data_IF_436015528734
#
_entry.id   IF_436015528734
#
_cell.length_a   1.000
_cell.length_b   1.000
_cell.length_c   1.000
_cell.angle_alpha   90.00
_cell.angle_beta   90.00
_cell.angle_gamma   90.00
#
_symmetry.space_group_name_H-M   'P 1'
#
loop_
_entity.id
_entity.type
_entity.pdbx_description
1 polymer ?
#
# COMPACT_ATOMS: atom_id res chain seq x y z
N UNK A 1 1.16 -8.35 -59.75
CA UNK A 1 -0.10 -8.38 -58.60
C UNK A 1 -0.64 -9.37 -57.59
N UNK A 2 -0.31 -10.79 -58.14
CA UNK A 2 -0.53 -11.90 -57.61
C UNK A 2 0.47 -12.02 -56.32
N UNK A 3 1.48 -12.13 -56.24
CA UNK A 3 1.93 -11.73 -55.48
C UNK A 3 2.63 -10.80 -54.29
N UNK A 4 1.61 -10.39 -54.27
CA UNK A 4 0.96 -8.77 -53.18
C UNK A 4 0.25 -9.21 -52.53
N UNK A 5 -0.68 -10.12 -53.05
CA UNK A 5 -2.14 -10.70 -52.45
C UNK A 5 -1.99 -11.86 -51.92
N UNK A 6 -1.17 -12.73 -52.20
CA UNK A 6 -0.47 -14.03 -51.29
C UNK A 6 0.19 -13.89 -50.23
N UNK A 7 1.24 -12.68 -50.17
CA UNK A 7 1.63 -11.82 -48.92
C UNK A 7 0.83 -11.31 -47.91
N UNK A 8 -0.35 -10.58 -48.61
CA UNK A 8 -1.12 -9.96 -47.40
C UNK A 8 -2.07 -11.24 -46.80
N UNK A 9 -2.51 -12.01 -47.86
CA UNK A 9 -2.81 -12.98 -47.26
C UNK A 9 -2.48 -14.45 -45.90
N UNK A 10 -0.89 -14.26 -46.00
CA UNK A 10 -0.39 -14.73 -45.32
C UNK A 10 -0.08 -14.14 -44.23
N UNK A 11 0.04 -12.84 -43.94
CA UNK A 11 -0.24 -11.75 -42.98
C UNK A 11 -1.38 -11.80 -42.65
N UNK A 12 -2.75 -11.95 -42.93
CA UNK A 12 -3.65 -12.01 -42.21
C UNK A 12 -4.08 -12.81 -41.57
N UNK A 13 -3.85 -14.53 -41.92
CA UNK A 13 -3.92 -15.94 -41.17
C UNK A 13 -3.25 -15.89 -40.39
N UNK A 14 -1.70 -15.42 -40.33
CA UNK A 14 -0.79 -14.99 -38.98
C UNK A 14 -1.14 -14.32 -38.09
N UNK A 15 -2.02 -13.10 -38.26
CA UNK A 15 -2.33 -12.12 -37.24
C UNK A 15 -4.23 -12.98 -37.22
N UNK A 16 -4.74 -13.33 -37.84
CA UNK A 16 -6.02 -14.28 -37.31
C UNK A 16 -5.10 -15.34 -36.15
N UNK A 17 -4.30 -16.18 -36.58
CA UNK A 17 -3.94 -17.16 -35.66
C UNK A 17 -3.10 -16.63 -34.11
N UNK A 18 -2.25 -15.50 -33.93
CA UNK A 18 -2.27 -14.71 -33.11
C UNK A 18 -3.50 -14.02 -32.08
N UNK A 19 -4.08 -13.91 -32.61
CA UNK A 19 -4.99 -13.19 -32.03
C UNK A 19 -6.18 -14.11 -30.75
N UNK A 20 -6.39 -15.31 -31.16
CA UNK A 20 -6.69 -16.67 -31.30
C UNK A 20 -5.83 -17.40 -30.26
N UNK A 21 -4.66 -17.05 -30.25
CA UNK A 21 -3.17 -16.98 -28.88
C UNK A 21 -3.73 -16.48 -28.04
N UNK A 22 -3.70 -15.15 -28.26
CA UNK A 22 -3.87 -13.83 -27.36
C UNK A 22 -5.19 -14.13 -26.53
N UNK A 23 -6.29 -14.93 -27.36
CA UNK A 23 -7.52 -14.94 -26.53
C UNK A 23 -7.42 -16.33 -25.53
N UNK A 24 -6.78 -16.73 -25.80
CA UNK A 24 -6.63 -18.49 -25.15
C UNK A 24 -5.66 -17.97 -23.47
N UNK A 25 -4.98 -16.90 -23.84
CA UNK A 25 -3.93 -16.69 -22.78
C UNK A 25 -4.60 -15.90 -22.50
N UNK A 26 -5.14 -14.77 -22.66
CA UNK A 26 -6.33 -13.72 -21.70
C UNK A 26 -7.39 -14.70 -20.64
N UNK A 27 -7.65 -15.59 -20.99
CA UNK A 27 -8.96 -16.21 -20.40
C UNK A 27 -8.23 -17.12 -19.26
N UNK A 28 -6.84 -17.85 -19.79
CA UNK A 28 -6.26 -18.73 -18.66
C UNK A 28 -5.27 -17.72 -17.53
N UNK A 29 -5.17 -16.59 -18.06
CA UNK A 29 -4.75 -15.65 -17.05
C UNK A 29 -5.89 -14.92 -16.29
N UNK A 30 -6.76 -14.89 -16.95
CA UNK A 30 -8.26 -14.43 -16.08
C UNK A 30 -8.49 -15.35 -15.00
N UNK A 31 -8.42 -16.72 -15.26
CA UNK A 31 -8.94 -17.98 -14.55
C UNK A 31 -7.50 -17.98 -13.28
N UNK A 32 -6.54 -17.41 -13.60
CA UNK A 32 -5.22 -17.76 -12.53
C UNK A 32 -5.18 -16.65 -11.67
N UNK A 33 -5.69 -15.15 -11.98
CA UNK A 33 -6.19 -14.27 -11.34
C UNK A 33 -7.40 -14.61 -10.28
N UNK A 34 -8.42 -15.36 -10.85
CA UNK A 34 -9.63 -15.48 -9.87
C UNK A 34 -9.17 -16.46 -8.92
N UNK A 35 -8.39 -17.54 -9.37
CA UNK A 35 -7.69 -18.43 -8.09
C UNK A 35 -6.67 -17.73 -7.20
N UNK A 36 -5.82 -16.65 -7.60
CA UNK A 36 -5.17 -16.24 -6.30
C UNK A 36 -5.84 -15.45 -5.29
N UNK A 37 -6.97 -14.60 -6.25
CA UNK A 37 -7.91 -13.74 -5.23
C UNK A 37 -8.51 -14.74 -4.24
N UNK A 38 -9.27 -15.93 -4.94
CA UNK A 38 -9.13 -16.78 -3.81
C UNK A 38 -8.90 -17.19 -3.25
N UNK A 39 -7.63 -18.10 -3.38
CA UNK A 39 -6.37 -18.15 -2.23
C UNK A 39 -6.27 -16.84 -1.13
N UNK A 40 -6.13 -16.06 -1.65
CA UNK A 40 -5.91 -14.92 -0.81
C UNK A 40 -7.11 -14.55 0.49
N UNK A 41 -8.47 -14.42 -0.08
CA UNK A 41 -9.44 -14.49 0.53
C UNK A 41 -9.62 -15.71 1.60
N UNK A 42 -9.30 -17.17 1.23
CA UNK A 42 -8.74 -18.08 2.35
C UNK A 42 -8.21 -17.88 3.59
N UNK A 43 -6.75 -17.56 3.33
CA UNK A 43 -6.05 -17.45 4.04
C UNK A 43 -6.28 -16.10 5.11
N UNK A 44 -6.74 -14.75 4.50
CA UNK A 44 -7.74 -14.51 5.46
C UNK A 44 -8.69 -14.48 6.06
N UNK A 45 -9.61 -15.76 6.07
CA UNK A 45 -10.87 -16.44 6.90
C UNK A 45 -9.94 -17.52 7.80
N UNK A 46 -8.88 -18.18 7.55
CA UNK A 46 -8.37 -18.91 8.53
C UNK A 46 -7.63 -18.25 9.60
N UNK A 47 -6.89 -16.73 9.17
CA UNK A 47 -6.41 -15.80 10.25
C UNK A 47 -7.73 -15.60 11.21
N UNK A 48 -8.44 -15.51 11.01
CA UNK A 48 -9.80 -14.88 11.48
C UNK A 48 -10.33 -15.84 12.85
N UNK A 49 -10.20 -17.12 12.66
CA UNK A 49 -10.68 -18.30 12.91
C UNK A 49 -9.87 -19.16 14.24
N UNK A 50 -8.75 -18.61 14.67
CA UNK A 50 -7.67 -19.00 15.72
C UNK A 50 -7.48 -17.76 16.52
N UNK A 51 -8.23 -17.24 16.86
CA UNK A 51 -8.48 -16.41 18.27
C UNK A 51 -10.13 -16.73 19.16
N UNK A 52 -10.17 -17.77 19.25
CA UNK A 52 -11.06 -17.84 20.86
C UNK A 52 -10.36 -18.47 21.85
N UNK A 53 -9.51 -17.16 22.79
CA UNK A 53 -9.13 -17.31 23.79
C UNK A 53 -10.75 -17.35 24.63
N UNK A 54 -10.25 -18.77 25.59
CA UNK A 54 -11.73 -17.96 26.89
C UNK A 54 -11.05 -17.41 27.64
N UNK A 55 -12.17 -16.46 28.05
CA UNK A 55 -12.31 -15.71 29.41
C UNK A 55 -12.18 -16.30 30.62
N UNK A 56 -10.80 -16.32 30.82
CA UNK A 56 -11.27 -16.83 32.58
C UNK A 56 -10.65 -16.04 33.65
N UNK A 57 -11.66 -15.18 34.37
CA UNK A 57 -11.60 -14.28 35.67
C UNK A 57 -10.68 -15.06 36.63
N UNK A 58 -9.96 -14.19 36.94
CA UNK A 58 -9.25 -14.02 38.44
C UNK A 58 -8.91 -12.42 38.87
N UNK A 59 -8.95 -12.20 39.80
CA UNK A 59 -8.68 -11.24 40.15
C UNK A 59 -7.47 -11.15 40.91
N UNK A 60 -6.54 -9.97 40.89
CA UNK A 60 -5.57 -9.63 41.67
C UNK A 60 -5.30 -7.86 41.77
N UNK A 61 -5.83 -7.22 42.77
CA UNK A 61 -5.64 -6.27 43.23
C UNK A 61 -3.74 -5.54 43.30
N UNK A 62 -3.65 -4.54 42.45
CA UNK A 62 -2.05 -3.82 42.45
C UNK A 62 -2.33 -2.30 42.24
N UNK A 63 -2.43 -1.61 43.47
CA UNK A 63 -2.30 -0.33 44.10
C UNK A 63 -1.99 0.29 42.79
N UNK A 64 -3.35 1.67 43.03
CA UNK A 64 -2.69 2.97 42.61
C UNK A 64 -2.36 3.55 43.37
N UNK A 65 -1.16 4.15 43.18
CA UNK A 65 -1.15 5.35 44.24
C UNK A 65 -0.85 7.31 43.66
N UNK A 66 -1.30 7.63 44.36
CA UNK A 66 -1.53 9.29 43.86
C UNK A 66 -0.66 9.99 42.71
N UNK A 67 -1.58 10.35 42.15
CA UNK A 67 -1.19 12.08 41.57
C UNK A 67 -2.44 12.60 41.41
N UNK A 68 -2.62 13.70 42.35
CA UNK A 68 -3.61 14.78 42.29
C UNK A 68 -2.73 16.10 42.11
N UNK A 69 -3.06 16.60 40.73
CA UNK A 69 -3.17 18.23 41.03
C UNK A 69 -4.51 18.71 40.90
N UNK A 70 -4.81 19.76 41.21
CA UNK A 70 -5.90 20.81 41.91
C UNK A 70 -6.70 21.25 40.89
N UNK A 71 -7.62 21.63 40.45
CA UNK A 71 -8.91 22.57 39.78
C UNK A 71 -8.45 23.91 39.62
N UNK A 72 -8.38 24.43 38.21
CA UNK A 72 -7.97 26.13 37.90
C UNK A 72 -8.29 25.64 36.57
N UNK A 73 -10.05 26.53 36.01
CA UNK A 73 -10.47 26.64 35.12
C UNK A 73 -9.66 27.14 33.54
N UNK A 74 -9.87 26.23 32.79
CA UNK A 74 -9.61 26.80 31.36
C UNK A 74 -11.02 25.99 30.84
N UNK A 75 -12.37 26.48 30.40
CA UNK A 75 -13.04 26.03 29.22
C UNK A 75 -12.36 25.82 27.75
N UNK A 76 -11.00 25.63 27.52
CA UNK A 76 -10.84 25.46 26.61
C UNK A 76 -10.51 24.14 26.12
N UNK A 77 -10.77 23.84 24.79
CA UNK A 77 -10.39 22.61 23.95
C UNK A 77 -10.24 20.93 24.32
N UNK A 78 -11.79 20.21 24.14
CA UNK A 78 -11.67 19.44 24.05
C UNK A 78 -11.74 18.87 22.67
N UNK A 79 -10.37 19.08 21.90
CA UNK A 79 -10.42 18.97 20.56
C UNK A 79 -9.29 17.66 20.79
N UNK A 80 -9.18 16.59 20.47
CA UNK A 80 -7.74 15.57 20.47
C UNK A 80 -6.46 16.10 19.80
N UNK A 81 -5.45 15.70 19.99
CA UNK A 81 -4.18 15.92 19.75
C UNK A 81 -3.74 15.02 18.48
N UNK A 82 -2.84 15.29 17.70
CA UNK A 82 -2.53 14.28 16.44
C UNK A 82 -2.29 13.17 17.17
N UNK A 83 -1.72 12.95 17.86
CA UNK A 83 -1.67 11.77 18.64
C UNK A 83 -2.96 10.48 18.85
N UNK A 84 -3.71 11.74 19.32
CA UNK A 84 -5.03 10.64 19.90
C UNK A 84 -5.96 10.68 18.53
N UNK A 85 -5.84 11.25 18.03
CA UNK A 85 -6.79 10.83 16.52
C UNK A 85 -6.15 10.12 15.66
N UNK A 86 -4.86 9.79 15.58
CA UNK A 86 -4.66 9.28 14.58
C UNK A 86 -4.49 7.56 15.48
N UNK A 87 -4.37 7.39 16.70
CA UNK A 87 -4.68 5.90 17.46
C UNK A 87 -6.19 6.01 17.64
N UNK A 88 -6.83 6.98 17.15
CA UNK A 88 -8.63 6.49 17.39
C UNK A 88 -8.88 6.13 15.70
N UNK A 89 -8.10 6.50 14.63
CA UNK A 89 -8.67 6.16 13.46
C UNK A 89 -7.79 4.30 12.74
N UNK A 90 -6.75 4.64 13.53
CA UNK A 90 -5.62 3.61 12.50
C UNK A 90 -6.19 2.13 12.10
N UNK A 91 -7.01 2.01 12.92
CA UNK A 91 -7.70 0.49 13.15
C UNK A 91 -9.08 0.10 12.46
N UNK A 92 -9.20 1.73 11.47
CA UNK A 92 -10.45 1.13 10.66
C UNK A 92 -9.77 1.62 9.02
N UNK A 93 -8.46 2.28 8.76
CA UNK A 93 -8.11 2.00 7.60
C UNK A 93 -7.05 1.05 7.12
N UNK A 94 -6.99 1.07 5.73
CA UNK A 94 -5.72 -0.03 5.42
C UNK A 94 -4.19 0.48 5.38
N UNK A 95 -3.56 -0.45 5.16
CA UNK A 95 -2.08 0.19 5.70
C UNK A 95 -1.07 1.09 4.56
N UNK A 96 -1.61 0.85 3.54
CA UNK A 96 -1.22 1.99 2.88
C UNK A 96 -2.11 3.84 2.92
N UNK A 97 -3.20 3.54 3.28
CA UNK A 97 -3.90 4.79 3.64
C UNK A 97 -3.21 5.16 5.29
N UNK A 98 -3.28 4.25 6.02
CA UNK A 98 -2.43 4.75 7.25
C UNK A 98 -0.98 5.33 7.30
N UNK A 99 0.29 4.38 6.09
CA UNK A 99 0.94 5.32 5.55
C UNK A 99 0.92 6.65 5.17
N UNK A 100 0.13 6.60 4.20
CA UNK A 100 -0.40 8.21 3.48
C UNK A 100 -0.70 9.47 5.40
N UNK A 101 -1.43 9.02 5.90
CA UNK A 101 -2.42 9.56 7.38
C UNK A 101 -0.97 9.91 8.10
N UNK A 102 -0.02 9.12 7.84
CA UNK A 102 1.38 9.26 9.00
C UNK A 102 2.51 10.44 8.21
N UNK A 103 2.17 10.10 7.21
CA UNK A 103 3.04 11.14 6.45
C UNK A 103 2.22 12.40 6.40
N UNK A 104 1.02 12.50 6.36
CA UNK A 104 0.65 14.02 6.41
C UNK A 104 0.46 14.69 7.95
N UNK A 105 0.28 13.37 8.82
CA UNK A 105 0.29 13.85 10.45
C UNK A 105 1.55 14.09 10.65
N UNK A 106 2.76 13.19 10.37
CA UNK A 106 3.86 13.29 11.19
C UNK A 106 5.03 12.97 10.26
N UNK A 107 4.79 13.92 8.88
CA UNK A 107 6.37 13.70 7.93
C UNK A 107 6.48 15.21 8.20
N UNK A 108 8.00 15.49 8.08
CA UNK A 108 9.17 15.88 8.43
C UNK A 108 10.46 15.78 7.50
N UNK A 109 10.94 16.67 7.16
CA UNK A 109 12.42 16.50 6.87
C UNK A 109 13.61 15.72 7.33
N UNK A 110 13.11 15.81 8.68
CA UNK A 110 14.16 15.91 9.53
C UNK A 110 13.86 14.39 10.11
N UNK A 111 12.90 13.63 9.69
CA UNK A 111 12.46 11.96 10.32
C UNK A 111 12.65 11.35 9.50
N UNK A 112 13.20 10.15 9.59
CA UNK A 112 13.16 8.98 9.10
C UNK A 112 12.16 8.39 8.77
N UNK A 113 11.57 8.03 7.14
CA UNK A 113 10.40 7.53 6.64
C UNK A 113 10.63 6.01 7.09
N UNK A 114 9.51 5.43 7.12
CA UNK A 114 9.33 3.97 7.72
C UNK A 114 9.22 3.27 6.04
N UNK A 115 9.44 1.95 6.38
CA UNK A 115 9.54 1.18 5.06
C UNK A 115 7.92 0.90 4.34
N UNK A 116 6.64 1.17 4.83
CA UNK A 116 5.36 1.45 4.46
C UNK A 116 5.03 2.97 3.88
N UNK A 117 6.07 3.69 4.75
CA UNK A 117 5.77 5.44 3.88
C UNK A 117 6.76 5.24 2.85
N UNK A 118 8.02 4.66 2.30
CA UNK A 118 9.36 4.44 1.70
C UNK A 118 8.04 4.09 0.17
N UNK A 119 7.45 2.53 0.35
CA UNK A 119 6.81 1.71 -0.48
C UNK A 119 5.52 2.54 -1.27
N UNK A 120 4.89 3.26 -0.44
CA UNK A 120 3.80 4.31 -0.62
C UNK A 120 4.36 5.43 -1.72
N UNK A 121 5.46 5.87 -1.02
CA UNK A 121 5.92 7.15 -1.62
C UNK A 121 6.61 7.05 -3.36
N UNK A 122 7.59 5.42 -3.58
CA UNK A 122 7.98 4.98 -4.38
C UNK A 122 6.72 4.88 -5.62
N UNK A 123 5.39 3.82 -4.80
CA UNK A 123 4.31 3.90 -5.60
C UNK A 123 3.71 4.91 -6.24
N UNK A 124 3.39 5.87 -5.75
CA UNK A 124 3.17 7.15 -6.19
C UNK A 124 4.25 7.73 -7.20
N UNK A 125 5.33 7.61 -6.93
CA UNK A 125 6.92 8.39 -7.88
C UNK A 125 6.37 7.30 -9.69
N UNK A 126 6.39 6.11 -9.64
CA UNK A 126 5.91 4.75 -10.35
C UNK A 126 4.75 5.83 -10.83
N UNK A 127 3.78 6.04 -10.99
CA UNK A 127 2.18 6.03 -11.38
C UNK A 127 2.76 8.07 -11.92
N UNK A 128 3.91 8.48 -12.15
CA UNK A 128 4.87 9.49 -12.73
C UNK A 128 4.92 10.88 -11.81
N UNK A 129 5.53 11.40 -12.06
CA UNK A 129 6.63 12.88 -11.27
C UNK A 129 5.85 13.70 -11.06
N UNK A 130 4.13 14.22 -11.89
CA UNK A 130 2.70 15.21 -11.94
C UNK A 130 2.33 14.62 -10.61
N UNK A 131 2.08 13.42 -10.75
CA UNK A 131 1.24 12.53 -9.81
C UNK A 131 1.75 12.79 -8.30
N UNK A 132 3.00 12.49 -8.37
CA UNK A 132 3.40 12.62 -6.95
C UNK A 132 3.72 14.39 -6.79
N UNK A 133 3.84 14.94 -7.75
CA UNK A 133 4.04 16.61 -7.14
C UNK A 133 2.39 17.19 -7.03
N UNK A 134 1.26 16.53 -7.65
CA UNK A 134 0.32 16.95 -7.19
C UNK A 134 -0.64 16.20 -5.62
N UNK A 135 -0.23 15.18 -5.46
CA UNK A 135 -0.49 14.86 -4.38
C UNK A 135 0.20 15.68 -3.16
N UNK A 136 1.79 16.09 -3.52
CA UNK A 136 2.54 16.94 -2.27
C UNK A 136 1.82 18.17 -2.10
N UNK A 137 1.09 18.57 -3.34
CA UNK A 137 1.07 20.59 -3.65
C UNK A 137 -0.27 20.71 -3.22
N UNK A 138 -1.26 19.81 -3.86
CA UNK A 138 -2.67 19.70 -3.99
C UNK A 138 -2.95 19.27 -2.69
N UNK A 139 -3.00 17.90 -1.97
CA UNK A 139 -3.49 17.29 -1.21
C UNK A 139 -2.59 17.21 0.24
N UNK A 140 -1.58 18.43 -0.20
CA UNK A 140 -0.68 18.76 1.19
C UNK A 140 0.31 17.52 1.89
N UNK A 141 0.14 16.40 1.42
CA UNK A 141 1.04 15.27 2.05
C UNK A 141 2.51 16.15 1.85
N UNK A 142 2.79 15.56 3.32
CA UNK A 142 4.53 15.87 3.32
C UNK A 142 5.20 14.49 3.32
N UNK A 143 5.49 14.71 1.31
CA UNK A 143 6.42 13.52 1.02
C UNK A 143 7.73 13.72 1.50
N UNK A 144 8.26 12.39 1.05
CA UNK A 144 9.81 12.28 0.79
C UNK A 144 10.46 13.37 -0.76
N UNK A 145 11.55 13.78 -0.12
CA UNK A 145 12.31 14.50 -1.32
C UNK A 145 12.44 13.28 -2.67
N UNK A 146 11.93 14.20 -3.68
CA UNK A 146 12.04 13.58 -4.83
C UNK A 146 13.12 12.72 -5.24
N UNK A 147 14.29 13.25 -5.42
CA UNK A 147 15.80 12.50 -5.41
C UNK A 147 15.83 11.43 -4.57
N UNK A 148 15.16 11.39 -3.01
CA UNK A 148 15.62 10.15 -2.02
C UNK A 148 14.84 8.95 -2.58
N UNK A 149 13.12 9.47 -3.26
CA UNK A 149 12.54 8.50 -3.61
C UNK A 149 12.88 7.80 -4.70
N UNK A 150 13.76 8.10 -5.70
CA UNK A 150 14.58 8.28 -7.09
C UNK A 150 15.75 7.22 -6.62
N UNK A 151 16.19 7.35 -5.53
CA UNK A 151 17.51 6.46 -5.22
C UNK A 151 17.23 4.84 -4.66
N UNK A 152 15.60 5.40 -3.58
CA UNK A 152 15.42 4.14 -3.20
C UNK A 152 15.15 3.05 -5.00
N UNK A 153 14.37 4.13 -5.34
CA UNK A 153 13.55 3.19 -6.59
C UNK A 153 14.77 1.94 -7.27
N UNK A 154 15.80 2.93 -7.32
CA UNK A 154 16.89 2.61 -8.12
C UNK A 154 17.67 1.60 -7.51
N UNK A 155 17.65 2.10 -5.79
CA UNK A 155 18.14 0.11 -5.14
C UNK A 155 17.49 -0.68 -5.31
N UNK A 156 15.96 -0.96 -5.58
CA UNK A 156 15.29 -1.81 -5.61
C UNK A 156 15.10 -2.52 -6.86
N UNK A 157 15.05 -1.92 -7.63
CA UNK A 157 15.16 -2.19 -8.92
C UNK A 157 16.48 -3.54 -9.42
N UNK A 158 17.37 -2.59 -9.04
CA UNK A 158 18.80 -3.11 -8.76
C UNK A 158 18.76 -4.41 -7.82
N UNK A 159 18.16 -4.82 -6.93
CA UNK A 159 18.33 -5.57 -6.10
C UNK A 159 17.79 -6.48 -6.65
N UNK A 160 16.71 -6.42 -7.47
CA UNK A 160 15.60 -7.67 -8.34
C UNK A 160 16.93 -8.23 -9.41
N UNK A 161 17.36 -7.62 -10.00
CA UNK A 161 17.92 -7.77 -11.07
C UNK A 161 19.27 -9.00 -10.70
N UNK A 162 19.82 -8.48 -9.83
CA UNK A 162 21.08 -9.31 -9.24
C UNK A 162 20.52 -10.69 -8.82
N UNK A 163 19.09 -11.32 -8.50
CA UNK A 163 18.55 -12.26 -8.49
C UNK A 163 18.32 -13.38 -9.33
N UNK A 164 17.98 -12.70 -9.73
CA UNK A 164 17.59 -13.52 -11.31
C UNK A 164 18.74 -14.28 -11.91
N UNK A 165 20.04 -14.18 -11.67
CA UNK A 165 21.01 -14.81 -12.51
C UNK A 165 22.08 -16.05 -11.41
N UNK A 166 20.88 -16.31 -10.48
CA UNK A 166 21.71 -17.46 -9.36
C UNK A 166 21.01 -19.10 -9.80
#
# INVERSE_FOLDING_TARGET
MENKYKNELEINKNTSMENRRLQQENARLSEKCMEYEKQKQLKQKESVTTSQAPSSSNGKDIAIGNRRYPGGHNNMQNTPSKAQLFNGIKKYISSSMLALLRMEMFGSADRDWKPDEQRVAMDLLQLGDEVYKYINDEWRFRLPALGEVRAWLADTTNSIHDEEDL
#
